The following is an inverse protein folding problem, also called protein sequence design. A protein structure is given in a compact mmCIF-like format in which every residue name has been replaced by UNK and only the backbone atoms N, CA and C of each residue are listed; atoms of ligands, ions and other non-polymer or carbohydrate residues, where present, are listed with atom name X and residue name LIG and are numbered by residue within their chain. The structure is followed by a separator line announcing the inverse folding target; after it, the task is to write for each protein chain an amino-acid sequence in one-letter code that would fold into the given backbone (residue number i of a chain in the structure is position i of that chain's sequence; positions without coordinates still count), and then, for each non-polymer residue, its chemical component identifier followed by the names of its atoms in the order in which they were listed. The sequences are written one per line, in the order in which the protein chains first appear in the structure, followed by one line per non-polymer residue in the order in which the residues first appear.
data_IF_313489458670
#
_entry.id   IF_313489458670
#
_cell.length_a   1.000
_cell.length_b   1.000
_cell.length_c   1.000
_cell.angle_alpha   90.00
_cell.angle_beta   90.00
_cell.angle_gamma   90.00
#
_symmetry.space_group_name_H-M   'P 1'
#
loop_
_entity.id
_entity.type
_entity.pdbx_description
1 polymer ?
#
# COMPACT_ATOMS: atom_id res chain seq x y z
N UNK A 1 19.59 -18.16 -18.36
CA UNK A 1 19.08 -16.89 -17.10
C UNK A 1 17.98 -16.46 -17.76
N UNK A 2 17.26 -16.73 -16.47
CA UNK A 2 15.37 -15.89 -16.16
C UNK A 2 16.00 -14.73 -15.89
N UNK A 3 15.58 -13.88 -16.89
CA UNK A 3 14.76 -12.87 -16.20
C UNK A 3 14.15 -12.54 -14.87
N UNK A 4 14.47 -12.49 -14.05
CA UNK A 4 14.19 -12.29 -12.36
C UNK A 4 12.92 -10.95 -12.71
N UNK A 5 11.66 -11.13 -12.66
CA UNK A 5 10.67 -10.08 -13.06
C UNK A 5 10.67 -9.17 -12.15
N UNK A 6 10.49 -7.52 -12.07
CA UNK A 6 9.86 -7.02 -11.47
C UNK A 6 8.22 -7.52 -10.53
N UNK A 7 7.93 -8.51 -11.21
CA UNK A 7 6.36 -9.44 -10.80
C UNK A 7 6.36 -9.94 -9.55
N UNK A 8 7.35 -10.17 -8.98
CA UNK A 8 7.67 -10.49 -7.43
C UNK A 8 7.35 -9.86 -6.23
N UNK A 9 7.15 -8.23 -6.62
CA UNK A 9 6.80 -7.98 -5.11
C UNK A 9 4.97 -7.33 -5.65
N UNK A 10 4.96 -7.77 -4.28
CA UNK A 10 2.86 -7.45 -4.17
C UNK A 10 2.78 -6.34 -3.22
N UNK A 11 1.75 -5.21 -3.39
CA UNK A 11 1.59 -3.67 -2.16
C UNK A 11 0.14 -4.30 -2.41
N UNK A 12 -0.27 -4.59 -1.14
CA UNK A 12 -1.88 -4.73 -0.90
C UNK A 12 -2.01 -4.27 0.86
N UNK A 13 -3.44 -4.23 0.62
CA UNK A 13 -3.96 -3.68 1.81
C UNK A 13 -5.31 -4.53 1.98
N UNK A 14 -5.40 -4.67 3.85
CA UNK A 14 -6.54 -4.79 4.50
C UNK A 14 -7.48 -3.66 5.18
N UNK A 15 -8.43 -3.65 4.98
CA UNK A 15 -9.50 -2.55 5.74
C UNK A 15 -9.93 -3.12 6.66
N UNK A 16 -10.21 -2.26 7.61
CA UNK A 16 -10.78 -2.84 9.05
C UNK A 16 -11.40 -1.80 9.62
N UNK A 17 -12.80 -2.15 9.78
CA UNK A 17 -13.83 -1.18 10.49
C UNK A 17 -13.07 -0.81 12.06
N UNK A 18 -13.49 0.72 12.22
CA UNK A 18 -13.10 1.01 13.10
C UNK A 18 -14.02 2.28 13.72
N UNK A 19 -14.52 2.57 14.83
CA UNK A 19 -15.59 2.92 15.20
C UNK A 19 -16.85 3.45 13.93
N UNK A 20 -16.57 4.91 13.78
CA UNK A 20 -17.89 4.94 12.67
C UNK A 20 -16.35 5.27 11.06
N UNK A 21 -15.29 4.75 11.16
CA UNK A 21 -14.62 4.64 10.01
C UNK A 21 -14.14 3.82 9.56
N UNK A 22 -12.57 3.65 8.64
CA UNK A 22 -12.16 2.58 7.96
C UNK A 22 -10.80 2.76 8.35
N UNK A 23 -9.76 1.61 8.98
CA UNK A 23 -8.45 1.69 8.74
C UNK A 23 -7.97 0.77 8.02
N UNK A 24 -7.01 0.97 6.85
CA UNK A 24 -6.65 0.46 5.88
C UNK A 24 -5.02 0.52 6.56
N UNK A 25 -4.84 -0.78 6.43
CA UNK A 25 -3.42 -1.42 6.59
C UNK A 25 -2.62 -1.91 5.22
N UNK A 26 -1.25 -1.13 5.55
CA UNK A 26 -0.73 -1.80 4.14
C UNK A 26 0.19 -3.05 3.89
N UNK A 27 0.38 -3.39 3.12
CA UNK A 27 1.28 -4.83 3.19
C UNK A 27 2.23 -5.02 1.88
N UNK A 28 3.59 -5.70 2.41
CA UNK A 28 4.42 -5.74 1.10
C UNK A 28 4.81 -7.22 1.49
N UNK A 29 4.56 -7.80 0.26
CA UNK A 29 5.67 -9.02 0.04
C UNK A 29 6.78 -8.74 -1.32
N UNK A 30 7.82 -9.37 -0.60
CA UNK A 30 9.25 -8.75 -1.53
C UNK A 30 9.34 -10.89 -1.98
N UNK A 31 9.09 -10.96 -3.23
CA UNK A 31 9.51 -12.05 -3.50
C UNK A 31 10.29 -12.28 -4.63
N UNK A 32 11.30 -10.91 -4.94
CA UNK A 32 12.05 -10.70 -5.61
C UNK A 32 13.43 -11.09 -5.30
N UNK A 33 14.54 -11.07 -6.14
CA UNK A 33 16.15 -10.98 -5.46
C UNK A 33 16.43 -10.31 -5.11
N UNK A 34 16.24 -8.69 -5.24
CA UNK A 34 16.73 -7.66 -4.66
C UNK A 34 15.72 -6.95 -3.47
N UNK A 35 17.01 -6.17 -2.60
CA UNK A 35 16.41 -5.14 -1.76
C UNK A 35 15.45 -3.96 -2.32
N UNK A 36 14.35 -3.74 -1.70
CA UNK A 36 12.99 -3.02 -2.62
C UNK A 36 13.13 -2.27 -1.84
N UNK A 37 12.20 -0.81 -2.07
CA UNK A 37 11.44 0.34 -1.45
C UNK A 37 10.38 0.70 -1.88
N UNK A 38 9.32 -0.03 -1.68
CA UNK A 38 8.06 0.33 -2.21
C UNK A 38 7.20 1.73 -1.67
N UNK A 39 7.18 2.86 -1.98
CA UNK A 39 6.50 4.25 -1.62
C UNK A 39 5.24 4.07 -2.61
N UNK A 40 4.19 4.18 -1.77
CA UNK A 40 2.72 4.82 -1.71
C UNK A 40 2.93 6.04 -2.11
N UNK A 41 2.77 6.77 -3.60
CA UNK A 41 2.70 8.19 -4.05
C UNK A 41 1.88 8.63 -3.88
N UNK A 42 0.43 8.10 -3.71
CA UNK A 42 -0.74 8.58 -3.90
C UNK A 42 -1.79 7.82 -3.93
N UNK A 43 -2.47 7.94 -2.71
CA UNK A 43 -4.29 7.08 -2.53
C UNK A 43 -5.26 8.30 -2.71
N UNK A 44 -6.42 7.75 -2.71
CA UNK A 44 -7.39 8.30 -3.04
C UNK A 44 -8.62 6.99 -2.84
N UNK A 45 -9.18 7.12 -1.55
CA UNK A 45 -10.28 6.69 -0.89
C UNK A 45 -11.86 6.83 -2.01
N UNK A 46 -12.40 6.39 -2.62
CA UNK A 46 -13.60 6.33 -2.88
C UNK A 46 -14.57 5.93 -1.87
N UNK A 47 -15.43 6.64 -1.47
CA UNK A 47 -16.62 6.44 -0.54
C UNK A 47 -18.11 5.86 -1.07
N UNK A 48 -18.73 5.32 -0.60
CA UNK A 48 -20.09 4.71 -1.60
C UNK A 48 -21.32 5.77 -1.34
N UNK A 49 -20.57 7.14 -0.28
CA UNK A 49 -21.99 7.80 0.25
C UNK A 49 -21.44 9.26 -0.54
N UNK A 50 -20.62 8.76 -2.05
CA UNK A 50 -20.12 10.35 -2.42
C UNK A 50 -19.00 11.04 -2.60
N UNK A 51 -18.60 10.74 -1.30
CA UNK A 51 -17.56 11.70 -0.55
C UNK A 51 -15.97 10.78 -1.29
N UNK A 52 -14.79 11.40 -1.36
CA UNK A 52 -13.73 11.10 -1.21
C UNK A 52 -12.71 11.56 -0.35
N UNK A 53 -11.53 10.37 -0.28
CA UNK A 53 -10.75 11.02 1.02
C UNK A 53 -8.71 11.43 0.14
N UNK A 54 -8.16 11.59 -0.11
CA UNK A 54 -7.01 12.11 -0.54
C UNK A 54 -5.84 11.95 0.45
N UNK A 55 -5.07 11.23 0.26
CA UNK A 55 -3.34 11.48 0.69
C UNK A 55 -2.41 11.24 0.15
N UNK A 56 -2.29 12.77 -0.28
CA UNK A 56 -0.67 13.10 -0.89
C UNK A 56 0.13 13.57 -0.44
N UNK A 57 0.70 12.93 0.25
CA UNK A 57 2.13 12.56 1.27
C UNK A 57 2.80 11.16 0.84
N UNK A 58 3.64 11.27 -0.03
CA UNK A 58 4.46 10.39 -0.62
C UNK A 58 5.44 9.44 0.86
N UNK A 59 4.75 8.35 1.14
CA UNK A 59 4.93 7.16 2.05
C UNK A 59 5.57 6.07 1.64
N UNK A 60 6.97 5.39 2.20
CA UNK A 60 7.41 4.64 2.28
C UNK A 60 6.90 3.67 2.74
N UNK A 61 6.80 2.40 2.00
CA UNK A 61 6.49 0.70 3.14
C UNK A 61 7.72 0.68 4.08
N UNK A 62 8.51 1.07 3.76
CA UNK A 62 10.00 0.45 4.47
C UNK A 62 10.59 -0.51 3.30
N UNK A 63 12.54 -0.19 3.64
CA UNK A 63 13.35 -1.10 2.38
C UNK A 63 12.68 -2.58 3.19
N UNK A 64 12.77 -3.21 2.18
CA UNK A 64 12.69 -4.33 2.03
C UNK A 64 13.34 -5.30 1.62
N UNK A 65 13.99 -6.53 2.71
CA UNK A 65 14.96 -7.67 1.79
C UNK A 65 14.22 -8.33 0.82
N UNK A 66 14.87 -9.50 -0.07
CA UNK A 66 15.02 -10.32 -0.63
C UNK A 66 14.34 -11.24 0.17
N UNK A 67 12.64 -12.08 -0.52
CA UNK A 67 12.56 -12.87 0.29
C UNK A 67 11.24 -12.49 1.91
N UNK A 68 11.18 -11.42 1.58
CA UNK A 68 10.87 -11.08 3.01
C UNK A 68 9.06 -10.22 2.84
N UNK A 69 8.69 -10.30 4.34
CA UNK A 69 7.50 -9.57 4.13
C UNK A 69 6.58 -8.59 5.38
N UNK A 70 6.16 -7.50 5.24
CA UNK A 70 6.29 -6.48 6.36
C UNK A 70 4.44 -6.28 6.03
N UNK A 71 4.00 -6.77 7.31
CA UNK A 71 2.46 -6.57 7.84
C UNK A 71 2.50 -5.21 8.08
N UNK A 72 1.52 -4.69 7.32
CA UNK A 72 1.10 -2.98 8.61
C UNK A 72 1.88 -2.42 8.41
N UNK A 73 2.89 -2.28 6.84
CA UNK A 73 3.91 -1.16 6.51
C UNK A 73 3.83 0.18 7.14
N UNK A 74 1.91 0.52 6.78
CA UNK A 74 1.82 2.07 7.21
C UNK A 74 0.28 1.54 7.33
N UNK A 75 -0.72 2.63 8.07
CA UNK A 75 -2.01 2.29 8.47
C UNK A 75 -2.42 4.27 8.23
N UNK A 76 -3.56 3.94 7.08
CA UNK A 76 -4.21 5.06 7.40
C UNK A 76 -5.48 4.91 8.03
N UNK A 77 -5.73 6.07 8.46
CA UNK A 77 -7.41 6.46 9.89
C UNK A 77 -8.15 7.01 9.77
N UNK A 78 -9.10 6.67 10.03
CA UNK A 78 -10.26 7.76 9.64
C UNK A 78 -11.28 7.62 8.25
N UNK A 79 -10.72 6.67 7.58
CA UNK A 79 -11.24 6.86 5.94
C UNK A 79 -12.87 6.30 5.99
N UNK A 80 -13.57 7.07 5.54
CA UNK A 80 -14.71 7.13 4.76
C UNK A 80 -16.09 7.34 5.65
N UNK A 81 -15.36 8.05 7.12
CA UNK A 81 -16.72 8.19 7.89
C UNK A 81 -17.56 7.94 7.89
N UNK A 82 -18.40 7.20 8.45
CA UNK A 82 -20.05 6.86 8.60
C UNK A 82 -20.72 6.21 7.11
N UNK A 83 -19.53 5.84 6.19
CA UNK A 83 -19.93 5.30 5.33
C UNK A 83 -18.72 4.10 4.75
N UNK A 84 -18.75 3.39 3.53
CA UNK A 84 -17.95 2.00 3.55
C UNK A 84 -17.29 2.82 1.70
N UNK A 85 -15.54 2.21 1.89
CA UNK A 85 -15.29 2.09 0.83
C UNK A 85 -15.57 1.29 -0.24
N UNK A 86 -15.39 2.12 -1.64
CA UNK A 86 -15.96 1.70 -2.50
C UNK A 86 -14.70 1.14 -3.37
N UNK A 87 -13.74 2.20 -3.41
CA UNK A 87 -13.02 2.25 -4.58
C UNK A 87 -11.46 2.64 -4.44
N UNK A 88 -10.23 1.99 -4.03
CA UNK A 88 -9.25 2.68 -3.61
C UNK A 88 -8.35 3.25 -4.85
N UNK A 89 -8.26 3.84 -5.51
CA UNK A 89 -6.93 4.65 -6.23
C UNK A 89 -5.72 4.68 -5.69
N UNK A 90 -4.79 4.23 -6.46
CA UNK A 90 -3.24 3.91 -6.11
C UNK A 90 -2.15 4.47 -6.44
N UNK A 91 -1.26 4.84 -6.60
CA UNK A 91 0.04 5.34 -7.30
C UNK A 91 1.11 4.83 -6.72
N UNK A 92 2.01 3.88 -6.91
CA UNK A 92 3.25 3.43 -6.17
C UNK A 92 4.50 3.77 -7.16
N UNK A 93 5.27 3.28 -6.41
CA UNK A 93 6.97 3.27 -6.96
C UNK A 93 8.26 1.99 -6.39
N UNK A 94 8.34 1.03 -6.70
CA UNK A 94 9.50 0.46 -6.31
C UNK A 94 10.87 1.20 -6.31
N UNK A 95 11.15 1.14 -5.58
CA UNK A 95 12.84 2.03 -5.69
C UNK A 95 13.94 0.13 -5.25
N UNK A 96 14.92 0.13 -6.54
CA UNK A 96 15.78 -1.18 -6.43
C UNK A 96 17.09 -0.91 -5.64
N UNK A 97 17.55 -1.26 -4.69
CA UNK A 97 18.76 -1.20 -3.89
C UNK A 97 19.77 -2.57 -4.06
N UNK A 98 19.90 -2.50 -5.50
CA UNK A 98 21.15 -3.45 -5.87
C UNK A 98 21.40 -3.45 -7.68
N UNK A 99 22.51 -3.60 -7.96
CA UNK A 99 23.01 -3.85 -8.99
C UNK A 99 23.55 -4.78 -9.45
#
# INVERSE_FOLDING_TARGET
MQTKNRDDVEVSFRQKRENSGWQVEWKVENNSADTIEPVLKFRKYICKNGSSQEIGVQQSLGVMEPESRKLNAIRDQKICLNSTIELVEIETEIKEFGL
#
